data_IF_911029202050
#
_entry.id   IF_911029202050
#
_cell.length_a   1.000
_cell.length_b   1.000
_cell.length_c   1.000
_cell.angle_alpha   90.00
_cell.angle_beta   90.00
_cell.angle_gamma   90.00
#
_symmetry.space_group_name_H-M   'P 1'
#
loop_
_entity.id
_entity.type
_entity.pdbx_description
1 polymer ?
#
# COMPACT_ATOMS: atom_id res chain seq x y z
N UNK A 1 -2.04 11.65 36.20
CA UNK A 1 -1.58 11.05 34.88
C UNK A 1 -3.10 11.98 34.24
N UNK A 2 -2.21 12.47 32.99
CA UNK A 2 -3.52 13.36 31.89
C UNK A 2 -3.78 12.04 31.27
N UNK A 3 -5.18 11.47 31.70
CA UNK A 3 -5.88 10.88 30.33
C UNK A 3 -6.03 11.76 29.26
N UNK A 4 -5.49 10.66 28.48
CA UNK A 4 -6.05 11.10 26.72
C UNK A 4 -7.17 10.22 26.51
N UNK A 5 -7.96 10.75 25.70
CA UNK A 5 -9.22 10.48 25.35
C UNK A 5 -9.07 9.02 24.18
N UNK A 6 -9.51 8.06 24.65
CA UNK A 6 -9.04 6.51 24.05
C UNK A 6 -9.81 6.30 22.92
N UNK A 7 -10.78 7.33 22.25
CA UNK A 7 -11.12 7.39 21.46
C UNK A 7 -10.61 8.06 19.96
N UNK A 8 -10.40 7.77 18.81
CA UNK A 8 -9.73 8.61 17.86
C UNK A 8 -10.56 8.62 16.46
N UNK A 9 -10.79 9.00 16.20
CA UNK A 9 -11.69 9.42 14.52
C UNK A 9 -10.77 10.11 13.72
N UNK A 10 -11.05 10.06 12.74
CA UNK A 10 -10.37 10.73 11.48
C UNK A 10 -10.59 10.89 10.11
N UNK A 11 -11.27 11.58 9.06
CA UNK A 11 -11.62 11.67 7.83
C UNK A 11 -9.97 11.65 7.07
N UNK A 12 -10.55 11.32 5.87
CA UNK A 12 -9.35 11.38 4.78
C UNK A 12 -10.09 11.19 3.33
N UNK A 13 -9.64 11.84 2.39
CA UNK A 13 -10.26 12.15 1.29
C UNK A 13 -9.07 12.20 0.11
N UNK A 14 -8.67 11.37 -0.91
CA UNK A 14 -7.91 11.66 -2.04
C UNK A 14 -8.04 11.17 -3.06
N UNK A 15 -7.27 10.88 -4.19
CA UNK A 15 -7.81 10.47 -5.19
C UNK A 15 -6.70 9.49 -5.90
N UNK A 16 -6.51 8.33 -4.77
CA UNK A 16 -5.52 7.33 -4.72
C UNK A 16 -6.18 6.09 -5.08
N UNK A 17 -7.09 5.93 -5.49
CA UNK A 17 -7.78 4.85 -6.46
C UNK A 17 -7.27 5.00 -7.85
N UNK A 18 -7.47 3.16 -8.37
CA UNK A 18 -6.99 3.22 -10.44
C UNK A 18 -8.44 4.05 -10.67
N UNK A 19 -8.12 5.02 -11.95
CA UNK A 19 -9.83 5.20 -12.17
C UNK A 19 -10.40 4.39 -12.84
N UNK A 20 -9.65 2.97 -13.25
CA UNK A 20 -11.07 2.21 -13.22
C UNK A 20 -11.72 2.04 -12.63
N UNK A 21 -11.84 2.05 -11.71
CA UNK A 21 -12.43 1.75 -10.25
C UNK A 21 -13.16 3.07 -9.61
N UNK A 22 -12.67 4.16 -10.08
CA UNK A 22 -12.92 5.17 -9.52
C UNK A 22 -12.08 6.01 -8.77
N UNK A 23 -11.45 7.21 -9.01
CA UNK A 23 -10.26 7.28 -8.29
C UNK A 23 -9.95 8.15 -7.32
N UNK A 24 -11.27 8.77 -7.02
CA UNK A 24 -11.90 10.01 -6.24
C UNK A 24 -12.21 8.60 -4.49
N UNK A 25 -11.97 8.87 -3.54
CA UNK A 25 -12.10 7.89 -2.37
C UNK A 25 -12.10 8.54 -1.10
N UNK A 26 -12.99 8.36 -0.01
CA UNK A 26 -13.04 8.93 1.21
C UNK A 26 -13.19 7.72 1.58
N UNK A 27 -12.63 7.92 3.19
CA UNK A 27 -12.62 6.98 4.35
C UNK A 27 -12.69 7.89 5.58
N UNK A 28 -13.37 6.90 6.60
CA UNK A 28 -13.60 7.21 7.71
C UNK A 28 -13.01 6.12 8.92
N UNK A 29 -12.03 6.88 9.59
CA UNK A 29 -10.99 5.53 10.59
C UNK A 29 -11.66 5.96 12.18
N UNK A 30 -11.71 4.66 12.59
CA UNK A 30 -12.12 4.66 13.96
C UNK A 30 -10.93 4.02 14.48
N UNK A 31 -10.28 4.13 16.09
CA UNK A 31 -9.72 3.92 16.80
C UNK A 31 -9.83 4.30 18.22
N UNK A 32 -10.20 3.07 18.73
CA UNK A 32 -9.54 3.21 20.24
C UNK A 32 -8.62 2.04 21.10
N UNK A 33 -8.05 3.01 21.65
CA UNK A 33 -6.97 2.63 22.65
C UNK A 33 -7.34 2.11 23.94
N UNK A 34 -7.05 0.83 24.65
CA UNK A 34 -7.34 0.62 25.70
C UNK A 34 -8.59 0.03 25.67
N UNK A 35 -9.25 -0.30 24.40
CA UNK A 35 -10.54 -0.86 25.01
C UNK A 35 -11.70 -1.68 25.76
N UNK A 36 -10.34 -3.26 26.06
CA UNK A 36 -10.69 -4.01 27.08
C UNK A 36 -10.14 -3.79 28.15
N UNK A 37 -9.06 -2.52 28.62
CA UNK A 37 -8.31 -2.66 29.62
C UNK A 37 -6.96 -3.11 29.63
N UNK A 38 -6.64 -3.75 28.59
CA UNK A 38 -5.27 -4.80 28.36
C UNK A 38 -4.24 -3.97 27.42
N UNK A 39 -4.59 -2.78 27.15
CA UNK A 39 -3.65 -1.73 26.79
C UNK A 39 -3.37 -2.31 24.85
N UNK A 40 -4.88 -2.71 24.48
CA UNK A 40 -5.03 -3.10 23.70
C UNK A 40 -5.69 -1.93 22.50
N UNK A 41 -5.92 -2.32 21.13
CA UNK A 41 -6.06 -1.10 20.11
C UNK A 41 -6.98 -1.71 19.30
N UNK A 42 -8.12 -1.38 19.06
CA UNK A 42 -9.32 -1.35 18.14
C UNK A 42 -9.15 -0.46 17.33
N UNK A 43 -9.20 -0.91 15.70
CA UNK A 43 -9.40 0.00 14.41
C UNK A 43 -10.13 -0.51 13.58
N UNK A 44 -11.59 0.63 13.07
CA UNK A 44 -12.06 -0.08 11.88
C UNK A 44 -11.96 1.25 10.86
N UNK A 45 -11.72 0.26 9.86
CA UNK A 45 -12.31 1.86 8.75
C UNK A 45 -13.08 1.18 7.43
N UNK A 46 -14.00 2.09 7.53
CA UNK A 46 -14.48 1.84 5.93
C UNK A 46 -14.09 3.37 4.83
N UNK A 47 -14.33 2.68 4.16
CA UNK A 47 -13.95 4.15 2.61
C UNK A 47 -14.89 3.51 1.37
N UNK A 48 -14.57 4.33 0.46
CA UNK A 48 -15.63 3.68 -0.78
C UNK A 48 -15.02 4.94 -1.79
N UNK A 49 -15.30 4.43 -3.24
CA UNK A 49 -14.84 5.35 -4.41
C UNK A 49 -16.14 5.15 -5.35
N UNK A 50 -16.39 5.70 -6.52
CA UNK A 50 -17.20 5.13 -7.45
C UNK A 50 -17.31 3.66 -7.83
N UNK A 51 -16.43 3.10 -8.07
CA UNK A 51 -16.59 1.54 -7.62
C UNK A 51 -16.00 0.96 -7.34
N UNK A 52 -15.73 1.40 -5.91
CA UNK A 52 -15.14 0.47 -4.52
C UNK A 52 -15.67 1.15 -3.75
N UNK A 53 -16.87 -0.61 -3.43
CA UNK A 53 -17.95 -0.33 -2.09
C UNK A 53 -17.88 -1.60 -1.02
N UNK A 54 -17.67 -2.16 0.03
CA UNK A 54 -17.26 -1.38 0.81
C UNK A 54 -15.49 -1.71 0.47
N UNK A 55 -14.65 -0.60 1.09
CA UNK A 55 -13.21 -0.83 1.39
C UNK A 55 -13.59 -0.81 3.41
N UNK A 56 -13.12 -2.39 3.38
CA UNK A 56 -13.34 -2.19 4.99
C UNK A 56 -11.93 -2.63 6.05
N UNK A 57 -11.44 -2.26 6.66
CA UNK A 57 -10.21 -2.85 7.40
C UNK A 57 -10.48 -2.84 8.88
N UNK A 58 -10.60 -3.86 9.45
CA UNK A 58 -11.40 -4.19 10.93
C UNK A 58 -9.17 -4.93 11.50
N UNK A 59 -8.78 -4.14 12.45
CA UNK A 59 -7.61 -4.36 13.21
C UNK A 59 -8.11 -4.77 14.91
N UNK A 60 -7.66 -5.78 15.10
CA UNK A 60 -8.00 -5.68 16.91
C UNK A 60 -6.32 -6.12 17.26
N UNK A 61 -5.88 -5.54 18.03
CA UNK A 61 -4.05 -5.70 18.56
C UNK A 61 -4.26 -5.47 19.89
N UNK A 62 -3.22 -6.90 20.64
CA UNK A 62 -3.26 -6.86 22.07
C UNK A 62 -2.10 -7.19 22.23
N UNK A 63 -1.46 -6.30 23.15
CA UNK A 63 0.20 -6.66 23.96
C UNK A 63 -0.31 -7.99 24.60
N UNK A 64 0.59 -8.97 24.66
CA UNK A 64 0.71 -9.77 25.46
C UNK A 64 2.03 -10.40 26.09
N UNK A 65 1.98 -10.60 27.50
CA UNK A 65 3.24 -10.43 28.11
C UNK A 65 3.96 -9.37 28.12
N UNK A 66 5.08 -9.33 29.45
CA UNK A 66 6.04 -8.00 29.49
C UNK A 66 6.81 -7.56 28.46
N UNK A 67 7.16 -8.21 27.55
CA UNK A 67 7.80 -7.81 26.33
C UNK A 67 7.47 -7.43 25.15
N UNK A 68 6.47 -6.27 25.67
CA UNK A 68 5.56 -5.45 24.41
C UNK A 68 5.57 -6.70 22.90
N UNK A 69 5.11 -8.00 23.02
CA UNK A 69 4.46 -8.72 22.19
C UNK A 69 3.57 -8.43 21.77
N UNK A 70 2.80 -8.27 20.48
CA UNK A 70 1.87 -8.49 20.26
C UNK A 70 1.43 -9.37 19.51
N UNK A 71 0.24 -9.69 19.47
CA UNK A 71 -0.85 -10.37 18.71
C UNK A 71 -1.83 -9.38 17.87
N UNK A 72 -2.36 -9.77 16.55
CA UNK A 72 -3.45 -8.90 16.27
C UNK A 72 -4.24 -9.97 15.25
N UNK A 73 -5.31 -9.29 15.19
CA UNK A 73 -6.44 -9.96 14.08
C UNK A 73 -6.22 -8.96 13.26
N UNK A 74 -6.35 -9.04 12.09
CA UNK A 74 -6.96 -8.27 10.56
C UNK A 74 -8.24 -9.06 9.82
N UNK A 75 -9.31 -8.01 9.48
CA UNK A 75 -9.97 -8.66 8.44
C UNK A 75 -10.15 -7.42 7.16
N UNK A 76 -9.75 -7.59 5.97
CA UNK A 76 -9.68 -6.69 4.85
C UNK A 76 -10.54 -7.04 3.93
N UNK A 77 -11.54 -6.15 3.16
CA UNK A 77 -12.58 -6.38 2.38
C UNK A 77 -12.61 -5.77 1.29
N UNK A 78 -12.68 -5.30 0.30
CA UNK A 78 -12.78 -4.50 -0.87
C UNK A 78 -13.40 -5.21 -1.99
N UNK A 79 -14.59 -4.53 -2.43
CA UNK A 79 -15.28 -5.52 -3.38
C UNK A 79 -15.98 -3.95 -4.47
N UNK A 80 -15.27 -4.34 -5.81
CA UNK A 80 -14.86 -3.35 -7.07
C UNK A 80 -15.60 -3.63 -7.65
N UNK A 81 -16.21 -2.90 -9.19
CA UNK A 81 -16.47 -2.70 -10.44
C UNK A 81 -15.68 -2.10 -11.13
N UNK A 82 -16.02 -2.30 -12.51
CA UNK A 82 -15.07 -1.05 -13.30
C UNK A 82 -16.11 -0.18 -14.10
N UNK A 83 -15.80 1.11 -13.36
CA UNK A 83 -16.57 2.45 -13.93
C UNK A 83 -15.85 2.83 -15.30
N UNK A 84 -14.78 2.63 -15.19
CA UNK A 84 -14.10 3.46 -16.79
C UNK A 84 -14.82 2.67 -18.32
N UNK A 85 -14.92 3.62 -19.31
CA UNK A 85 -15.70 3.03 -20.52
C UNK A 85 -14.41 2.72 -21.73
N UNK A 86 -14.34 1.63 -22.20
CA UNK A 86 -15.55 1.29 -22.39
C UNK A 86 -16.09 0.19 -21.29
N UNK A 87 -15.34 -0.12 -20.43
CA UNK A 87 -15.79 -1.76 -19.76
C UNK A 87 -16.82 -1.92 -18.99
N UNK A 88 -17.70 -0.47 -18.32
CA UNK A 88 -18.30 -0.05 -17.41
C UNK A 88 -19.79 -0.57 -17.37
N UNK A 89 -20.02 -0.84 -19.10
CA UNK A 89 -21.15 -1.34 -19.53
C UNK A 89 -21.47 -3.27 -19.19
N UNK A 90 -19.76 -3.78 -19.06
CA UNK A 90 -19.89 -5.13 -19.20
C UNK A 90 -20.08 -5.72 -17.65
N UNK A 91 -20.38 -4.49 -16.85
CA UNK A 91 -20.56 -4.72 -15.32
C UNK A 91 -19.61 -6.07 -14.61
N UNK A 92 -18.36 -5.79 -14.82
CA UNK A 92 -17.08 -6.55 -14.15
C UNK A 92 -17.46 -6.20 -12.51
N UNK A 93 -17.12 -7.08 -12.01
CA UNK A 93 -17.14 -7.13 -10.37
C UNK A 93 -16.14 -8.03 -9.82
N UNK A 94 -15.63 -7.81 -8.87
CA UNK A 94 -14.58 -8.18 -8.34
C UNK A 94 -14.89 -8.20 -6.68
N UNK A 95 -14.46 -9.10 -5.91
CA UNK A 95 -14.36 -9.46 -4.37
C UNK A 95 -13.46 -10.13 -3.71
N UNK A 96 -12.77 -9.19 -2.90
CA UNK A 96 -11.46 -9.46 -2.71
C UNK A 96 -11.76 -9.56 -0.86
N UNK A 97 -11.38 -10.66 -0.04
CA UNK A 97 -11.69 -10.66 1.49
C UNK A 97 -10.34 -11.51 1.51
N UNK A 98 -9.86 -11.11 2.84
CA UNK A 98 -8.05 -11.17 3.59
C UNK A 98 -8.43 -11.30 4.83
N UNK A 99 -8.43 -12.69 5.82
CA UNK A 99 -8.12 -12.48 7.19
C UNK A 99 -6.52 -13.17 7.58
N UNK A 100 -6.02 -12.22 8.30
CA UNK A 100 -4.65 -12.67 8.84
C UNK A 100 -4.98 -12.42 10.64
N UNK A 101 -4.04 -13.22 10.75
CA UNK A 101 -3.45 -13.50 12.61
C UNK A 101 -2.00 -13.11 12.20
N UNK A 102 -1.61 -12.32 13.39
CA UNK A 102 0.14 -11.96 13.29
C UNK A 102 0.39 -11.84 14.86
N UNK A 103 1.47 -12.22 15.07
CA UNK A 103 2.44 -11.99 16.15
C UNK A 103 3.95 -10.92 15.74
N UNK A 104 4.09 -10.20 16.56
CA UNK A 104 5.39 -9.31 16.27
C UNK A 104 5.99 -9.24 17.47
N UNK A 105 7.14 -9.61 17.87
CA UNK A 105 7.98 -9.54 19.29
C UNK A 105 8.96 -8.61 18.42
N UNK A 106 9.36 -7.37 19.53
CA UNK A 106 10.46 -6.76 19.61
C UNK A 106 11.79 -7.47 20.46
N UNK A 107 12.61 -7.58 19.42
CA UNK A 107 13.86 -8.13 20.57
C UNK A 107 14.90 -7.00 21.03
N UNK A 108 14.81 -6.41 20.04
CA UNK A 108 15.58 -4.97 20.64
C UNK A 108 14.52 -3.72 20.68
N UNK A 109 14.43 -3.60 21.99
CA UNK A 109 13.62 -1.60 22.09
C UNK A 109 14.20 -0.61 23.17
N UNK A 110 15.01 0.17 22.67
CA UNK A 110 15.55 1.30 22.60
C UNK A 110 14.89 2.47 22.37
N UNK A 111 15.59 3.36 23.49
CA UNK A 111 14.63 4.92 23.35
C UNK A 111 14.94 5.45 21.36
N UNK A 112 15.95 5.06 21.00
CA UNK A 112 16.61 5.28 19.46
C UNK A 112 16.54 4.44 18.25
N UNK A 113 16.47 2.75 18.54
CA UNK A 113 16.24 2.32 17.85
C UNK A 113 15.23 0.70 18.45
N UNK A 114 14.93 0.00 17.38
CA UNK A 114 13.90 -0.96 17.30
C UNK A 114 13.88 -1.98 16.32
N UNK A 115 14.39 -3.43 17.13
CA UNK A 115 14.33 -4.54 15.91
C UNK A 115 13.54 -5.56 16.32
N UNK A 116 12.33 -5.66 15.13
CA UNK A 116 11.22 -6.70 15.76
C UNK A 116 11.09 -7.41 14.78
N UNK A 117 10.38 -8.70 15.15
CA UNK A 117 10.04 -10.02 14.01
C UNK A 117 8.73 -10.14 14.37
N UNK A 118 7.99 -10.39 13.14
CA UNK A 118 6.83 -10.56 12.93
C UNK A 118 6.53 -12.16 12.32
N UNK A 119 5.71 -13.12 12.34
CA UNK A 119 5.20 -14.19 11.91
C UNK A 119 3.52 -13.86 11.74
N UNK A 120 3.24 -14.04 10.70
CA UNK A 120 1.45 -13.10 9.91
C UNK A 120 1.22 -14.90 9.40
N UNK A 121 -0.18 -15.34 9.91
CA UNK A 121 -0.51 -15.99 8.62
C UNK A 121 -1.94 -15.32 7.82
N UNK A 122 -1.56 -15.57 6.60
CA UNK A 122 -3.36 -14.89 5.96
C UNK A 122 -4.07 -15.56 4.97
N UNK A 123 -5.22 -15.80 5.35
CA UNK A 123 -5.75 -16.80 4.01
C UNK A 123 -6.80 -15.04 3.50
N UNK A 124 -6.59 -15.52 1.81
CA UNK A 124 -7.25 -14.73 0.87
C UNK A 124 -7.97 -15.13 0.13
N UNK A 125 -9.43 -14.69 0.17
CA UNK A 125 -10.33 -15.17 -0.90
C UNK A 125 -10.63 -13.82 -1.87
N UNK A 126 -10.76 -14.57 -3.33
CA UNK A 126 -10.99 -13.57 -4.38
C UNK A 126 -12.12 -14.24 -5.09
N UNK A 127 -13.41 -12.95 -5.68
CA UNK A 127 -14.30 -14.10 -6.43
C UNK A 127 -14.63 -12.83 -7.62
N UNK A 128 -14.21 -12.77 -8.87
CA UNK A 128 -14.77 -12.35 -10.29
C UNK A 128 -16.40 -12.36 -11.17
N UNK A 129 -16.67 -11.49 -10.93
CA UNK A 129 -18.60 -12.05 -12.01
C UNK A 129 -18.10 -10.62 -13.40
N UNK A 130 -19.08 -11.51 -14.13
CA UNK A 130 -19.67 -10.48 -15.67
C UNK A 130 -21.08 -10.81 -15.79
N UNK A 131 -21.12 -9.41 -15.44
CA UNK A 131 -22.93 -9.51 -15.94
C UNK A 131 -23.44 -10.37 -14.71
N UNK A 132 -23.04 -10.26 -13.32
CA UNK A 132 -23.79 -11.35 -12.25
C UNK A 132 -23.37 -13.16 -12.31
N UNK A 133 -22.59 -13.10 -13.30
CA UNK A 133 -22.31 -14.77 -13.45
C UNK A 133 -20.46 -15.14 -13.16
N UNK A 134 -20.17 -16.24 -12.65
CA UNK A 134 -18.94 -16.29 -12.41
C UNK A 134 -17.99 -16.07 -13.87
N UNK A 135 -16.94 -15.35 -13.48
CA UNK A 135 -15.89 -15.18 -14.97
C UNK A 135 -14.74 -15.38 -14.02
N UNK A 136 -13.83 -15.63 -15.32
CA UNK A 136 -12.34 -16.06 -15.08
C UNK A 136 -11.47 -14.72 -15.73
N UNK A 137 -12.16 -14.20 -14.41
CA UNK A 137 -11.30 -12.05 -14.95
C UNK A 137 -9.71 -12.57 -14.91
N UNK A 138 -8.92 -13.56 -14.10
CA UNK A 138 -7.51 -13.35 -13.96
C UNK A 138 -7.26 -14.84 -14.14
N UNK A 139 -7.05 -15.46 -15.00
CA UNK A 139 -6.21 -16.82 -15.74
C UNK A 139 -5.49 -17.16 -14.78
N UNK A 140 -6.37 -19.09 -14.32
CA UNK A 140 -5.86 -19.45 -13.73
C UNK A 140 -6.89 -19.37 -12.38
N UNK A 141 -7.74 -18.60 -12.12
CA UNK A 141 -8.93 -18.67 -11.08
C UNK A 141 -9.97 -19.09 -11.71
N UNK A 142 -10.10 -20.71 -12.03
CA UNK A 142 -11.50 -21.30 -12.38
C UNK A 142 -12.71 -20.68 -11.50
N UNK A 143 -13.69 -20.76 -12.92
CA UNK A 143 -14.97 -19.86 -12.38
C UNK A 143 -15.09 -18.53 -11.57
N UNK A 144 -14.21 -17.82 -12.15
CA UNK A 144 -13.84 -16.62 -11.18
C UNK A 144 -13.24 -16.30 -9.56
N UNK A 145 -12.61 -17.53 -8.92
CA UNK A 145 -12.45 -17.86 -7.82
C UNK A 145 -10.50 -18.53 -7.71
N UNK A 146 -9.87 -17.58 -6.62
CA UNK A 146 -9.20 -18.14 -5.93
C UNK A 146 -8.90 -18.07 -4.29
N UNK A 147 -7.86 -18.70 -4.13
CA UNK A 147 -7.31 -19.03 -2.29
C UNK A 147 -6.49 -18.83 -2.35
N UNK A 148 -5.72 -17.96 -1.34
CA UNK A 148 -3.99 -18.27 -0.86
C UNK A 148 -4.51 -18.14 0.29
N UNK A 149 -3.67 -19.08 0.72
CA UNK A 149 -2.89 -18.68 2.17
C UNK A 149 -1.57 -19.00 2.47
N UNK A 150 -1.10 -17.92 3.03
CA UNK A 150 0.30 -17.80 3.37
C UNK A 150 0.96 -17.90 4.79
N UNK A 151 2.17 -17.83 4.85
CA UNK A 151 2.92 -17.23 6.12
C UNK A 151 3.78 -16.16 5.53
N UNK A 152 4.13 -15.13 6.34
CA UNK A 152 4.73 -14.24 6.23
C UNK A 152 5.89 -14.42 7.53
N UNK A 153 7.20 -14.30 7.09
CA UNK A 153 7.86 -13.74 8.33
C UNK A 153 8.58 -12.42 7.84
N UNK A 154 8.18 -11.22 8.79
CA UNK A 154 8.75 -9.63 8.74
C UNK A 154 9.92 -9.62 9.82
N UNK A 155 10.86 -8.87 9.30
CA UNK A 155 12.16 -7.67 10.28
C UNK A 155 11.93 -6.69 9.87
N UNK A 156 11.70 -6.16 10.98
CA UNK A 156 11.30 -4.67 11.01
C UNK A 156 12.67 -4.08 11.68
N UNK A 157 13.28 -3.26 11.22
CA UNK A 157 14.18 -1.86 11.84
C UNK A 157 13.64 -0.60 11.85
N UNK A 158 14.09 -0.01 13.09
CA UNK A 158 14.14 1.53 12.87
C UNK A 158 15.03 1.64 13.63
N UNK A 159 15.57 3.13 13.44
CA UNK A 159 16.47 4.01 14.07
C UNK A 159 16.12 5.26 14.20
N UNK A 160 16.11 6.16 15.10
CA UNK A 160 16.13 7.84 15.33
C UNK A 160 17.00 7.97 15.96
N UNK A 161 17.05 9.35 14.99
CA UNK A 161 18.21 10.66 16.14
C UNK A 161 17.68 11.85 16.03
N UNK A 162 17.93 12.68 16.28
CA UNK A 162 17.87 13.95 16.03
C UNK A 162 18.05 14.63 14.49
N UNK A 163 18.78 13.78 13.94
CA UNK A 163 18.81 14.20 12.50
C UNK A 163 18.41 13.49 10.91
N UNK A 164 17.74 12.19 11.98
CA UNK A 164 17.23 11.39 10.81
C UNK A 164 16.29 10.41 11.33
N UNK A 165 16.07 9.52 10.29
CA UNK A 165 14.90 8.20 10.83
C UNK A 165 15.73 7.00 9.71
N UNK A 166 15.51 6.03 9.96
CA UNK A 166 15.94 5.27 9.29
C UNK A 166 14.78 4.00 9.22
N UNK A 167 13.92 3.27 8.63
CA UNK A 167 13.13 2.39 8.89
C UNK A 167 13.12 1.21 7.46
N UNK A 168 14.02 -0.30 7.92
CA UNK A 168 14.00 -1.03 7.03
C UNK A 168 12.65 -2.55 6.88
N UNK A 169 12.02 -2.79 6.44
CA UNK A 169 11.44 -4.13 6.40
C UNK A 169 12.30 -4.97 5.25
N UNK A 170 11.57 -6.36 5.91
CA UNK A 170 11.82 -7.29 4.87
C UNK A 170 11.37 -8.28 5.43
N UNK A 171 10.27 -9.21 4.18
CA UNK A 171 9.68 -10.06 4.64
C UNK A 171 9.45 -10.74 3.44
N UNK A 172 9.74 -12.29 4.17
CA UNK A 172 9.27 -13.27 3.63
C UNK A 172 8.21 -13.58 3.15
N UNK A 173 7.47 -14.41 2.11
CA UNK A 173 6.28 -14.49 2.02
C UNK A 173 6.24 -16.35 1.26
N UNK A 174 5.35 -16.86 2.40
CA UNK A 174 5.40 -18.65 1.44
C UNK A 174 4.08 -18.93 1.22
N UNK A 175 3.74 -18.76 -0.06
CA UNK A 175 1.95 -19.69 0.00
C UNK A 175 2.17 -21.01 -0.04
N UNK A 176 1.15 -21.58 0.71
CA UNK A 176 1.05 -22.95 0.94
C UNK A 176 -0.32 -23.57 0.77
N UNK A 177 -0.24 -24.52 -0.08
CA UNK A 177 -1.30 -25.17 -0.22
C UNK A 177 -2.88 -25.86 0.86
N UNK A 178 -2.85 -24.80 2.01
CA UNK A 178 -3.88 -24.81 2.93
C UNK A 178 -5.10 -24.83 2.76
N UNK A 179 -6.09 -24.92 3.05
CA UNK A 179 -7.61 -24.46 3.24
C UNK A 179 -7.93 -23.73 2.04
N UNK A 180 -8.23 -25.06 1.20
CA UNK A 180 -8.11 -24.37 -0.51
C UNK A 180 -8.35 -24.27 -1.15
N UNK A 181 -6.35 -23.59 -0.86
CA UNK A 181 -5.86 -22.92 -1.98
C UNK A 181 -5.48 -23.13 -3.40
N UNK A 182 -5.66 -22.57 -4.52
CA UNK A 182 -5.50 -22.66 -6.01
C UNK A 182 -4.28 -23.21 -6.27
N UNK A 183 -4.12 -24.37 -6.96
CA UNK A 183 -2.99 -24.88 -7.17
C UNK A 183 -3.43 -25.15 -8.84
N UNK A 184 -2.70 -24.29 -9.68
CA UNK A 184 -2.82 -24.70 -11.14
C UNK A 184 -1.82 -25.66 -11.49
N UNK A 185 -0.66 -25.96 -10.93
CA UNK A 185 0.49 -27.02 -11.40
C UNK A 185 1.16 -26.47 -12.95
N UNK A 186 0.59 -25.27 -13.82
CA UNK A 186 1.30 -25.26 -14.86
C UNK A 186 1.82 -23.52 -14.44
N UNK A 187 3.73 -23.60 -14.80
CA UNK A 187 4.32 -22.68 -14.53
C UNK A 187 3.88 -21.22 -15.00
N UNK A 188 3.13 -21.38 -16.01
CA UNK A 188 2.62 -20.04 -16.90
C UNK A 188 1.35 -19.73 -16.00
N UNK A 189 1.17 -20.20 -15.06
CA UNK A 189 -0.73 -19.81 -14.51
C UNK A 189 0.35 -19.07 -13.27
N UNK A 190 -0.78 -18.45 -12.42
CA UNK A 190 -0.39 -18.14 -11.04
C UNK A 190 -0.91 -19.13 -10.74
N UNK A 191 -0.03 -19.67 -9.07
CA UNK A 191 -0.44 -20.29 -8.32
C UNK A 191 -0.24 -20.15 -6.58
N UNK A 192 -1.31 -20.74 -5.86
CA UNK A 192 -1.41 -20.05 -4.41
C UNK A 192 -0.21 -20.83 -3.91
N UNK A 193 0.86 -21.73 -4.14
CA UNK A 193 2.32 -22.03 -3.54
C UNK A 193 3.40 -21.31 -4.25
N UNK A 194 3.61 -20.48 -3.44
CA UNK A 194 4.98 -19.31 -3.85
C UNK A 194 6.06 -18.89 -3.04
N UNK A 195 6.79 -18.30 -3.36
CA UNK A 195 8.24 -17.88 -2.71
C UNK A 195 8.26 -16.45 -2.75
N UNK A 196 8.02 -15.21 -2.44
CA UNK A 196 8.84 -13.79 -2.43
C UNK A 196 9.10 -13.49 -1.23
N UNK A 197 10.03 -12.56 -1.58
CA UNK A 197 10.74 -11.25 -0.77
C UNK A 197 10.20 -10.13 -0.92
N UNK A 198 9.81 -9.44 0.24
CA UNK A 198 9.97 -7.80 0.12
C UNK A 198 10.77 -7.18 0.61
N UNK A 199 11.23 -6.13 0.11
CA UNK A 199 12.33 -5.06 0.81
C UNK A 199 12.10 -4.29 0.87
N UNK A 200 11.98 -3.20 2.04
CA UNK A 200 11.50 -1.61 2.36
C UNK A 200 12.21 -0.77 2.93
N UNK A 201 12.99 0.06 2.48
CA UNK A 201 13.97 0.87 3.10
C UNK A 201 13.44 2.37 3.22
N UNK A 202 13.09 3.17 4.36
CA UNK A 202 12.81 4.45 4.10
C UNK A 202 13.88 5.42 4.76
N UNK A 203 14.49 6.55 4.65
CA UNK A 203 15.48 7.31 5.20
C UNK A 203 15.23 8.73 4.95
N UNK A 204 14.85 8.90 6.31
CA UNK A 204 14.10 10.70 6.44
C UNK A 204 15.67 11.22 6.78
N UNK A 205 16.36 12.20 6.58
CA UNK A 205 17.00 13.26 7.08
C UNK A 205 16.94 14.45 6.94
N UNK A 206 17.07 15.49 8.17
CA UNK A 206 17.20 16.90 7.95
C UNK A 206 18.28 17.47 7.82
N UNK A 207 18.36 18.18 6.57
CA UNK A 207 19.73 18.82 6.05
C UNK A 207 19.78 20.15 6.46
N UNK A 208 21.00 21.09 6.62
CA UNK A 208 21.29 22.19 7.36
C UNK A 208 20.77 23.46 6.29
N UNK A 209 20.44 23.21 4.89
CA UNK A 209 20.59 23.70 4.12
C UNK A 209 18.92 23.98 4.04
N UNK A 210 18.56 25.08 4.21
CA UNK A 210 16.92 25.85 4.05
C UNK A 210 16.06 25.10 5.21
N UNK A 211 16.98 24.00 5.93
CA UNK A 211 16.15 23.49 6.87
C UNK A 211 15.25 22.25 6.31
N UNK A 212 15.78 21.63 4.71
CA UNK A 212 15.41 20.81 3.98
C UNK A 212 15.14 19.59 4.68
N UNK A 213 14.01 18.99 4.29
CA UNK A 213 13.68 17.16 5.09
C UNK A 213 14.06 16.65 3.65
N UNK A 214 15.24 16.06 3.66
CA UNK A 214 14.91 14.64 2.29
C UNK A 214 14.48 13.43 3.32
N UNK A 215 13.86 12.59 2.15
CA UNK A 215 12.88 11.91 1.84
C UNK A 215 13.35 11.28 1.14
N UNK A 216 13.67 9.63 1.30
CA UNK A 216 14.15 8.60 0.09
C UNK A 216 13.30 7.39 0.49
N UNK A 217 13.10 6.76 -0.43
CA UNK A 217 12.60 5.77 -0.15
C UNK A 217 12.86 4.40 -1.04
N UNK A 218 13.37 3.35 -1.09
CA UNK A 218 13.44 1.97 -1.81
C UNK A 218 11.96 0.78 -1.65
N UNK A 219 11.81 0.25 -2.85
CA UNK A 219 11.04 -1.00 -2.04
C UNK A 219 11.62 -1.85 -3.74
N UNK A 220 11.68 -3.05 -3.54
CA UNK A 220 11.96 -4.33 -4.02
C UNK A 220 10.73 -5.72 -3.32
N UNK A 221 10.28 -6.16 -4.61
CA UNK A 221 9.78 -7.39 -4.56
C UNK A 221 10.37 -8.48 -5.39
N UNK A 222 10.48 -9.46 -5.34
CA UNK A 222 10.72 -10.38 -6.04
C UNK A 222 10.50 -12.00 -5.63
N UNK A 223 10.14 -12.38 -7.12
CA UNK A 223 9.47 -13.65 -6.97
C UNK A 223 9.91 -14.31 -8.05
N UNK A 224 10.23 -15.58 -7.86
CA UNK A 224 10.29 -16.91 -8.83
C UNK A 224 9.15 -17.68 -8.97
N UNK A 225 7.85 -17.32 -8.77
CA UNK A 225 6.82 -17.74 -9.36
C UNK A 225 5.87 -16.75 -9.68
N UNK A 226 5.04 -17.09 -10.37
CA UNK A 226 3.67 -16.58 -10.89
C UNK A 226 2.75 -16.12 -9.84
N UNK A 227 2.54 -14.73 -9.43
CA UNK A 227 1.82 -15.08 -8.67
C UNK A 227 -0.10 -14.21 -8.81
N UNK A 228 -0.93 -14.76 -7.89
CA UNK A 228 -1.90 -14.29 -8.18
C UNK A 228 -2.10 -12.44 -7.77
N UNK A 229 -2.78 -11.73 -8.52
CA UNK A 229 -2.74 -10.35 -8.02
C UNK A 229 -2.76 -9.68 -6.56
N UNK A 230 -3.44 -10.41 -5.67
CA UNK A 230 -3.51 -10.21 -4.41
C UNK A 230 -2.14 -10.20 -3.68
N UNK A 231 -1.03 -11.22 -4.04
CA UNK A 231 0.46 -11.05 -4.01
C UNK A 231 1.28 -10.25 -4.56
N UNK A 232 1.43 -9.83 -5.47
CA UNK A 232 1.59 -9.02 -6.97
C UNK A 232 1.68 -7.48 -6.34
N UNK A 233 2.90 -6.84 -6.71
CA UNK A 233 3.57 -5.62 -6.31
C UNK A 233 2.54 -4.60 -7.60
N UNK A 234 2.45 -3.34 -7.08
CA UNK A 234 1.69 -2.34 -8.07
C UNK A 234 2.94 -1.14 -8.53
N UNK A 235 3.08 -0.93 -9.52
CA UNK A 235 3.91 0.56 -9.55
C UNK A 235 3.23 1.56 -10.41
N UNK A 236 3.07 2.79 -9.96
CA UNK A 236 2.25 3.87 -10.59
C UNK A 236 1.94 4.30 -9.23
N UNK A 237 0.84 5.71 -9.20
CA UNK A 237 0.43 6.43 -8.27
C UNK A 237 1.34 7.04 -7.41
N UNK A 238 0.68 7.48 -6.26
CA UNK A 238 0.88 8.18 -5.51
C UNK A 238 2.24 7.81 -4.52
N UNK A 239 2.22 6.77 -4.04
CA UNK A 239 2.92 6.27 -2.92
C UNK A 239 3.95 5.40 -3.95
N UNK A 240 4.33 5.34 -5.00
CA UNK A 240 5.51 5.21 -5.98
C UNK A 240 6.09 5.22 -6.84
N UNK A 241 5.29 5.65 -8.01
CA UNK A 241 5.94 6.69 -9.12
C UNK A 241 4.80 7.20 -9.41
N UNK A 242 4.97 9.12 -8.93
CA UNK A 242 3.89 10.07 -9.14
C UNK A 242 3.96 10.43 -10.78
N UNK A 243 2.86 10.48 -11.01
CA UNK A 243 2.67 11.30 -12.46
C UNK A 243 1.90 10.29 -13.59
N UNK A 244 2.05 9.04 -12.94
CA UNK A 244 1.03 8.20 -13.49
C UNK A 244 -0.07 7.68 -12.55
N UNK A 245 -1.17 7.00 -13.44
CA UNK A 245 -2.17 6.29 -12.94
C UNK A 245 -1.81 5.26 -11.85
N UNK A 246 -2.61 5.36 -10.57
CA UNK A 246 -2.29 4.12 -9.42
C UNK A 246 -2.59 2.68 -10.50
N UNK A 247 -1.19 2.27 -9.88
CA UNK A 247 -1.97 0.75 -10.38
C UNK A 247 -0.90 0.46 -12.09
N UNK A 248 -0.47 1.26 -12.58
CA UNK A 248 -0.29 1.19 -13.71
C UNK A 248 0.26 0.16 -14.46
N UNK A 249 1.36 -0.72 -13.27
CA UNK A 249 1.60 -1.62 -13.94
C UNK A 249 1.22 -2.87 -12.31
N UNK A 250 1.13 -3.66 -12.61
CA UNK A 250 0.74 -5.07 -11.36
C UNK A 250 1.86 -5.83 -11.84
N UNK A 251 2.65 -6.34 -10.71
CA UNK A 251 3.87 -7.31 -11.37
C UNK A 251 4.25 -8.05 -10.48
N UNK A 252 4.77 -9.05 -10.77
CA UNK A 252 4.94 -10.64 -9.90
C UNK A 252 6.95 -9.85 -9.04
N UNK A 253 7.12 -9.36 -9.77
CA UNK A 253 8.46 -8.69 -9.47
C UNK A 253 8.51 -7.21 -9.64
N UNK A 254 9.29 -6.39 -9.05
CA UNK A 254 9.83 -4.81 -9.05
C UNK A 254 10.62 -4.19 -8.46
N UNK A 255 11.69 -3.22 -8.53
CA UNK A 255 12.36 -2.24 -7.78
C UNK A 255 12.02 -0.75 -7.99
N UNK A 256 11.93 -0.23 -6.77
CA UNK A 256 11.03 1.42 -7.16
C UNK A 256 12.05 2.35 -5.95
N UNK A 257 12.10 3.77 -6.59
CA UNK A 257 13.02 4.24 -5.91
C UNK A 257 12.63 5.62 -5.98
N UNK A 258 12.00 6.82 -4.83
CA UNK A 258 11.83 7.98 -4.64
C UNK A 258 12.59 8.66 -3.95
N UNK A 259 12.65 10.07 -4.15
CA UNK A 259 13.53 10.91 -3.56
C UNK A 259 12.75 12.13 -3.41
N UNK A 260 12.88 12.48 -2.44
CA UNK A 260 11.83 13.74 -2.09
C UNK A 260 12.43 15.04 -0.87
N UNK A 261 12.66 16.24 -1.64
CA UNK A 261 13.30 16.81 -0.86
C UNK A 261 12.03 18.30 -0.23
N UNK A 262 11.65 17.92 1.01
CA UNK A 262 10.47 18.89 1.44
C UNK A 262 11.39 20.50 2.37
N UNK A 263 11.23 21.61 1.53
CA UNK A 263 11.46 22.36 1.61
C UNK A 263 10.87 23.10 2.67
N UNK A 264 10.93 23.70 3.99
CA UNK A 264 9.54 24.32 4.31
C UNK A 264 9.62 26.00 3.81
N UNK A 265 8.71 26.34 3.28
CA UNK A 265 8.29 27.95 2.61
C UNK A 265 7.17 28.64 3.57
N UNK A 266 7.20 28.57 4.57
CA UNK A 266 6.02 28.92 5.04
C UNK A 266 6.26 28.52 6.67
N UNK A 267 6.38 29.24 7.64
CA UNK A 267 6.74 29.08 8.88
C UNK A 267 5.58 29.99 10.16
N UNK A 268 4.86 29.69 10.40
CA UNK A 268 3.96 29.78 11.56
C UNK A 268 4.41 30.59 12.34
N UNK A 269 3.78 31.59 13.18
CA UNK A 269 4.42 32.70 14.47
C UNK A 269 4.61 32.00 15.17
N UNK A 270 4.00 31.02 15.52
CA UNK A 270 4.78 30.20 16.75
C UNK A 270 6.10 29.22 15.94
N UNK A 271 6.78 29.65 15.53
CA UNK A 271 8.15 28.99 14.88
C UNK A 271 7.74 27.51 13.96
N UNK A 272 6.72 26.95 14.10
CA UNK A 272 6.55 25.59 13.45
C UNK A 272 6.29 25.27 11.97
N UNK A 273 7.25 24.69 10.98
CA UNK A 273 6.72 24.51 9.62
C UNK A 273 5.33 24.41 8.82
N UNK A 274 4.71 24.78 8.25
CA UNK A 274 3.54 24.91 8.47
C UNK A 274 3.28 24.43 6.53
N UNK A 275 4.32 25.33 5.70
CA UNK A 275 3.95 24.99 4.23
C UNK A 275 5.20 24.28 3.48
N UNK A 276 5.34 23.24 3.01
CA UNK A 276 6.30 22.52 2.35
C UNK A 276 6.19 22.48 0.85
N UNK A 277 7.21 22.99 0.06
CA UNK A 277 7.61 22.95 -1.48
C UNK A 277 8.20 21.29 -1.47
N UNK A 278 8.09 20.23 -2.28
CA UNK A 278 8.27 19.12 -2.11
C UNK A 278 8.50 18.48 -3.51
N UNK A 279 9.58 19.14 -4.32
CA UNK A 279 10.45 18.21 -5.69
C UNK A 279 10.68 17.17 -5.10
N UNK A 280 10.53 16.55 -6.28
CA UNK A 280 10.98 14.62 -6.34
C UNK A 280 11.20 14.21 -7.51
N UNK A 281 11.83 12.88 -7.45
CA UNK A 281 12.32 11.92 -8.73
C UNK A 281 11.95 10.76 -8.05
N UNK A 282 10.92 10.23 -9.21
CA UNK A 282 10.41 8.56 -8.86
C UNK A 282 10.68 8.11 -9.75
N UNK A 283 11.03 6.99 -9.79
CA UNK A 283 11.25 5.29 -10.69
C UNK A 283 10.81 4.23 -10.22
N UNK A 284 10.21 3.47 -11.30
CA UNK A 284 10.06 2.19 -11.02
C UNK A 284 10.23 1.14 -12.19
N UNK A 285 10.85 0.01 -11.61
CA UNK A 285 10.54 -1.12 -12.99
C UNK A 285 9.98 -2.40 -12.16
N UNK A 286 9.25 -2.62 -13.09
CA UNK A 286 8.36 -4.13 -13.04
C UNK A 286 8.37 -4.65 -13.96
N UNK A 287 8.71 -6.44 -13.34
CA UNK A 287 8.36 -7.40 -14.50
C UNK A 287 8.16 -8.62 -13.78
N UNK A 288 7.56 -9.38 -14.95
CA UNK A 288 6.79 -10.82 -14.87
C UNK A 288 7.68 -11.88 -14.62
N UNK A 289 7.59 -13.08 -13.64
CA UNK A 289 8.59 -14.12 -13.41
C UNK A 289 8.49 -14.91 -14.99
N UNK A 290 7.14 -14.93 -15.68
CA UNK A 290 7.04 -15.55 -16.55
C UNK A 290 6.80 -14.53 -18.25
N UNK A 291 7.58 -15.18 -19.26
CA UNK A 291 7.49 -14.55 -20.32
C UNK A 291 5.85 -14.08 -21.25
N UNK A 292 5.70 -12.60 -21.17
CA UNK A 292 4.25 -11.97 -21.85
C UNK A 292 4.56 -12.14 -23.17
N UNK A 293 3.25 -12.21 -23.50
CA UNK A 293 3.05 -11.78 -25.33
C UNK A 293 3.74 -10.45 -25.74
N UNK A 294 4.58 -10.57 -26.77
CA UNK A 294 4.88 -8.98 -27.11
C UNK A 294 3.93 -7.97 -27.30
N UNK A 295 4.02 -6.72 -26.79
CA UNK A 295 3.49 -5.40 -27.54
C UNK A 295 2.95 -5.29 -25.72
N UNK A 296 3.08 -5.57 -24.63
CA UNK A 296 2.54 -5.31 -23.31
C UNK A 296 3.47 -3.85 -22.90
N UNK A 297 2.79 -3.07 -22.02
CA UNK A 297 3.57 -1.85 -21.23
C UNK A 297 4.29 -1.63 -20.62
N UNK A 298 5.44 -0.45 -20.35
CA UNK A 298 5.99 -0.07 -20.30
C UNK A 298 6.03 -0.53 -18.96
N UNK A 299 7.71 -1.47 -19.01
CA UNK A 299 8.30 -1.59 -17.70
C UNK A 299 9.02 -1.12 -16.58
N UNK A 300 8.86 0.06 -17.36
CA UNK A 300 9.78 1.38 -16.62
C UNK A 300 9.37 2.09 -16.62
N UNK A 301 8.76 3.16 -15.25
CA UNK A 301 8.32 4.12 -15.21
C UNK A 301 9.13 5.19 -14.78
N UNK A 302 9.11 6.39 -15.22
CA UNK A 302 10.39 7.52 -14.46
C UNK A 302 9.28 8.89 -14.47
N UNK A 303 9.32 9.60 -13.23
CA UNK A 303 8.55 11.20 -13.29
C UNK A 303 9.82 11.81 -12.15
N UNK A 304 9.16 13.36 -12.98
CA UNK A 304 9.83 14.31 -11.95
C UNK A 304 8.46 15.25 -11.69
N UNK A 305 9.01 15.94 -10.92
CA UNK A 305 8.31 17.60 -10.42
C UNK A 305 8.33 17.81 -9.48
N UNK A 306 7.24 18.52 -8.42
CA UNK A 306 6.75 18.90 -6.99
C UNK A 306 5.39 18.62 -6.68
N UNK A 307 5.47 18.76 -5.41
CA UNK A 307 4.53 19.05 -4.75
C UNK A 307 4.31 20.09 -3.48
N UNK A 308 3.11 20.33 -3.22
CA UNK A 308 2.88 21.25 -1.71
C UNK A 308 2.49 20.70 -0.81
N UNK A 309 2.77 20.30 0.09
CA UNK A 309 2.49 20.12 1.64
C UNK A 309 2.10 21.01 2.65
N UNK A 310 0.49 21.20 3.02
CA UNK A 310 0.31 22.22 4.08
C UNK A 310 -0.39 21.73 5.27
N UNK A 311 0.75 21.85 6.47
CA UNK A 311 -0.29 21.77 7.77
C UNK A 311 -0.84 22.63 8.21
N UNK A 312 -2.11 22.54 8.41
CA UNK A 312 -3.07 23.84 9.00
C UNK A 312 -3.49 23.87 10.03
N UNK A 313 -4.52 22.93 10.59
CA UNK A 313 -4.91 22.91 11.97
C UNK A 313 -4.98 21.44 12.70
N UNK A 314 -4.52 21.14 14.03
CA UNK A 314 -4.18 20.64 14.64
C UNK A 314 -4.31 18.96 13.91
N UNK A 315 -3.48 18.31 13.27
CA UNK A 315 -3.16 17.58 12.62
C UNK A 315 -4.02 17.24 11.29
N UNK A 316 -4.60 18.21 11.29
CA UNK A 316 -4.96 18.17 8.91
C UNK A 316 -3.58 18.55 8.43
N UNK A 317 -3.91 18.11 7.35
CA UNK A 317 -2.96 18.34 6.65
C UNK A 317 -3.83 18.27 5.16
N UNK A 318 -2.97 18.86 3.36
CA UNK A 318 -3.34 19.04 2.84
C UNK A 318 -2.50 18.70 2.09
N UNK A 319 -2.02 17.50 0.50
CA UNK A 319 -0.78 17.54 -0.11
C UNK A 319 -1.54 17.35 -1.75
N UNK A 320 -0.58 18.25 -2.28
CA UNK A 320 -1.31 18.48 -4.09
C UNK A 320 0.20 17.89 -4.35
N UNK A 321 0.27 16.93 -5.28
CA UNK A 321 1.50 16.28 -6.41
C UNK A 321 1.51 16.55 -7.84
N UNK A 322 2.08 17.09 -8.66
CA UNK A 322 2.18 17.21 -9.53
C UNK A 322 3.48 16.51 -10.01
N UNK A 323 3.28 15.18 -11.37
CA UNK A 323 4.41 14.51 -11.67
C UNK A 323 4.49 14.16 -13.14
N UNK A 324 5.42 15.08 -13.60
CA UNK A 324 5.69 14.60 -15.07
C UNK A 324 6.31 13.80 -15.79
N UNK A 325 5.63 12.70 -16.11
CA UNK A 325 6.25 11.42 -16.91
C UNK A 325 7.46 12.01 -17.68
N UNK A 326 8.64 11.19 -17.91
CA UNK A 326 9.69 11.15 -18.90
C UNK A 326 9.59 9.98 -19.45
N UNK A 327 8.92 9.21 -19.32
CA UNK A 327 8.96 7.67 -20.32
C UNK A 327 7.44 7.95 -20.41
N UNK A 328 6.47 8.41 -22.08
CA UNK A 328 5.29 8.87 -21.66
C UNK A 328 4.62 7.26 -21.87
N UNK A 329 3.50 7.08 -21.54
CA UNK A 329 2.19 5.99 -21.07
C UNK A 329 0.73 7.13 -21.60
N UNK A 330 0.79 6.23 -22.47
CA UNK A 330 -0.78 6.92 -23.52
C UNK A 330 -2.03 6.33 -22.60
N UNK A 331 -3.40 7.22 -21.92
CA UNK A 331 -4.05 7.05 -21.52
C UNK A 331 -4.92 8.01 -21.67
N UNK A 332 -6.48 7.58 -21.64
CA UNK A 332 -7.91 8.81 -22.58
C UNK A 332 -7.91 10.06 -22.03
N UNK A 333 -6.82 10.37 -20.74
CA UNK A 333 -7.07 11.58 -20.00
C UNK A 333 -8.24 12.58 -19.74
N UNK A 334 -8.94 11.33 -19.51
CA UNK A 334 -9.99 11.81 -18.70
C UNK A 334 -10.16 11.71 -17.47
N UNK A 335 -8.83 11.52 -16.36
CA UNK A 335 -8.93 11.46 -14.92
C UNK A 335 -7.56 12.67 -14.68
N UNK A 336 -7.55 13.46 -13.39
CA UNK A 336 -6.58 14.25 -12.75
C UNK A 336 -5.57 13.25 -12.34
N UNK A 337 -5.28 12.07 -12.39
CA UNK A 337 -4.06 11.45 -12.58
C UNK A 337 -3.51 11.21 -13.87
N UNK A 338 -4.00 11.19 -14.97
CA UNK A 338 -3.91 11.43 -16.54
C UNK A 338 -3.22 12.82 -16.78
N UNK A 339 -3.35 13.85 -15.34
CA UNK A 339 -2.19 15.05 -16.16
C UNK A 339 -1.64 14.40 -14.72
N UNK A 340 -0.76 13.47 -14.23
CA UNK A 340 0.19 13.39 -13.33
C UNK A 340 -0.23 14.23 -12.09
N UNK A 341 -1.58 14.60 -11.32
CA UNK A 341 -2.05 14.86 -10.48
C UNK A 341 -2.53 13.99 -9.25
N UNK A 342 -1.96 13.93 -8.21
CA UNK A 342 -2.27 13.48 -7.25
C UNK A 342 -2.23 14.19 -5.82
#
# INVERSE_FOLDING_TARGET
VKEANPLKAWLEFNNYQSPVVGAEQGFITLAHQNLLGFGDTLSLQYGRSAGVNPMLNFKYEIPVGPRDTTVALQYRRFDFGVEESPFDSLDIKNKAQIFGLSVRHPVIRKADQELAFSLTGEHARNESTLGGNPFELITGAPNGRFRVTSLRFGQEYAQRSAEQVISLLSRFSVGVGAMGATANGDPNLPDARFFSWLGEAQWIRQLPLWRTQLVSRGVVQLSNDHLFPLEQIAVGGRYSVRGYREFTLIRDNAAMLSIEARVPVYTTKAGVDSVFLAPFFDMGHGWQTTAQTPGSLPKTLVSVCAGVIWNFWRGSHFELYYGKQLKRYDTDRNNLQDHGIH
#
